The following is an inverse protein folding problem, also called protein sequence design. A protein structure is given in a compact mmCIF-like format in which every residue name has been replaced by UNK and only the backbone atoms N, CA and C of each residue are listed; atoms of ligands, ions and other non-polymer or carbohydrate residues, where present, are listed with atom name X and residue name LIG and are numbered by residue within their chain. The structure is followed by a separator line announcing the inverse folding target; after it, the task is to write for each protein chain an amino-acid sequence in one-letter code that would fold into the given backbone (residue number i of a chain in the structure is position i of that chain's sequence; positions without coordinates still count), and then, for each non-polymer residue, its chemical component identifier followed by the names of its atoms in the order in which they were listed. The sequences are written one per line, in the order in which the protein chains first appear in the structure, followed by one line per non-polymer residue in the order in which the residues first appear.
data_IF_504890052336
#
_entry.id   IF_504890052336
#
_cell.length_a   1.000
_cell.length_b   1.000
_cell.length_c   1.000
_cell.angle_alpha   90.00
_cell.angle_beta   90.00
_cell.angle_gamma   90.00
#
_symmetry.space_group_name_H-M   'P 1'
#
loop_
_entity.id
_entity.type
_entity.pdbx_description
1 polymer ?
#
# COMPACT_ATOMS: atom_id res chain seq x y z
N UNK A 1 11.38 -15.38 6.50
CA UNK A 1 10.37 -15.01 5.93
C UNK A 1 10.43 -15.31 4.47
N UNK A 2 9.42 -15.89 3.70
CA UNK A 2 9.43 -15.64 2.41
C UNK A 2 9.59 -14.24 1.38
N UNK A 3 10.13 -14.17 0.61
CA UNK A 3 9.64 -12.46 -0.25
C UNK A 3 9.81 -12.44 -1.68
N UNK A 4 8.45 -11.84 -2.01
CA UNK A 4 8.29 -12.26 -3.79
C UNK A 4 7.94 -10.77 -4.15
N UNK A 5 8.48 -10.22 -5.09
CA UNK A 5 8.46 -8.89 -5.75
C UNK A 5 8.06 -8.88 -7.46
N UNK A 6 6.93 -8.30 -7.19
CA UNK A 6 5.77 -8.64 -8.24
C UNK A 6 6.51 -6.94 -9.47
N UNK A 7 6.54 -6.94 -10.68
CA UNK A 7 6.89 -6.49 -11.51
C UNK A 7 5.69 -5.61 -12.21
N UNK A 8 6.31 -4.46 -13.02
CA UNK A 8 4.70 -4.07 -13.66
C UNK A 8 3.99 -4.92 -14.53
N UNK A 9 4.63 -5.57 -15.37
CA UNK A 9 3.86 -6.79 -16.10
C UNK A 9 3.31 -7.93 -15.35
N UNK A 10 3.63 -8.09 -14.52
CA UNK A 10 3.02 -9.16 -13.22
C UNK A 10 1.62 -8.22 -12.65
N UNK A 11 1.80 -7.10 -12.66
CA UNK A 11 0.65 -6.06 -11.70
C UNK A 11 -0.40 -5.92 -12.79
N UNK A 12 0.27 -5.96 -13.96
CA UNK A 12 -0.88 -5.77 -15.03
C UNK A 12 -1.57 -6.91 -15.17
N UNK A 13 -1.55 -7.97 -15.44
CA UNK A 13 -1.72 -9.50 -15.43
C UNK A 13 -2.39 -9.81 -13.97
N UNK A 14 -2.46 -9.01 -12.97
CA UNK A 14 -3.33 -9.31 -11.89
C UNK A 14 -3.84 -8.65 -11.99
N UNK A 15 -4.81 -7.23 -12.55
CA UNK A 15 -5.33 -6.18 -12.72
C UNK A 15 -5.15 -5.35 -11.47
N UNK A 16 -3.94 -5.11 -11.19
CA UNK A 16 -3.76 -4.22 -10.18
C UNK A 16 -4.04 -2.63 -10.61
N UNK A 17 -4.86 -2.35 -11.01
CA UNK A 17 -5.45 -1.07 -11.76
C UNK A 17 -5.28 0.24 -10.93
N UNK A 18 -5.46 -0.06 -9.09
CA UNK A 18 -5.76 1.20 -8.62
C UNK A 18 -3.34 1.27 -8.25
N UNK A 19 -2.75 0.38 -7.87
CA UNK A 19 -1.54 0.81 -8.35
C UNK A 19 -1.13 1.41 -9.35
N UNK A 20 -1.20 0.60 -10.45
CA UNK A 20 -0.91 1.01 -11.99
C UNK A 20 -1.52 2.63 -12.29
N UNK A 21 -2.32 2.71 -12.04
CA UNK A 21 -3.03 4.30 -12.25
C UNK A 21 -2.10 5.71 -11.44
N UNK A 22 -2.00 5.00 -10.45
CA UNK A 22 -1.19 5.89 -9.45
C UNK A 22 0.07 6.08 -10.09
N UNK A 23 0.69 4.83 -10.28
CA UNK A 23 1.90 4.98 -10.83
C UNK A 23 2.26 5.77 -12.35
N UNK A 24 0.68 6.05 -12.90
CA UNK A 24 0.72 6.68 -14.60
C UNK A 24 1.56 7.82 -14.44
N UNK A 25 2.27 8.25 -13.80
CA UNK A 25 3.27 9.41 -14.19
C UNK A 25 4.29 9.35 -13.98
N UNK A 26 4.92 8.38 -13.22
CA UNK A 26 5.68 7.91 -12.60
C UNK A 26 7.28 7.60 -13.87
N UNK A 27 8.01 7.57 -14.05
CA UNK A 27 9.21 7.09 -14.63
C UNK A 27 9.67 5.74 -14.00
N UNK A 28 9.53 5.63 -12.56
CA UNK A 28 10.14 4.00 -12.08
C UNK A 28 8.91 3.27 -12.08
N UNK A 29 9.13 2.04 -12.12
CA UNK A 29 8.11 1.24 -12.32
C UNK A 29 7.50 0.72 -11.05
N UNK A 30 6.24 0.71 -10.75
CA UNK A 30 5.66 0.18 -9.78
C UNK A 30 6.14 -1.37 -9.01
N UNK A 31 6.14 -1.62 -7.59
CA UNK A 31 6.37 -3.20 -7.60
C UNK A 31 5.19 -2.74 -6.22
N UNK A 32 4.99 -4.46 -6.55
CA UNK A 32 3.86 -4.90 -5.37
C UNK A 32 5.10 -6.37 -4.42
N UNK A 33 5.35 -6.31 -3.12
CA UNK A 33 6.42 -6.75 -2.01
C UNK A 33 5.06 -7.63 -1.67
N UNK A 34 5.40 -9.44 -1.62
CA UNK A 34 4.28 -9.94 -0.80
C UNK A 34 5.58 -10.78 -0.12
N UNK A 35 5.30 -10.76 0.83
CA UNK A 35 6.02 -11.10 2.31
C UNK A 35 5.32 -12.08 2.84
N UNK A 36 5.47 -13.32 3.08
CA UNK A 36 5.35 -14.30 3.78
C UNK A 36 5.94 -15.51 5.08
N UNK A 37 5.16 -15.40 6.06
CA UNK A 37 5.91 -15.80 7.53
C UNK A 37 4.78 -17.13 7.79
N UNK A 38 5.48 -17.71 7.78
CA UNK A 38 4.87 -19.13 8.63
C UNK A 38 5.68 -20.02 9.37
N UNK A 39 4.62 -19.82 10.82
CA UNK A 39 5.36 -20.54 12.20
C UNK A 39 6.30 -21.88 12.13
N UNK A 40 6.88 -22.59 12.74
CA UNK A 40 7.14 -23.87 12.42
C UNK A 40 5.95 -24.68 12.72
N UNK A 41 5.48 -25.85 12.61
CA UNK A 41 4.71 -26.79 12.91
C UNK A 41 3.17 -25.85 12.09
N UNK A 42 3.04 -24.69 11.78
CA UNK A 42 1.97 -24.23 10.69
C UNK A 42 0.89 -24.98 10.45
N UNK A 43 -0.39 -25.38 10.58
CA UNK A 43 -1.44 -26.03 9.67
C UNK A 43 -2.54 -25.33 9.57
N UNK A 44 -3.81 -26.38 8.92
CA UNK A 44 -4.59 -25.61 8.57
C UNK A 44 -5.26 -24.56 9.18
N UNK A 45 -5.26 -25.05 11.16
CA UNK A 45 -6.48 -24.32 12.02
C UNK A 45 -5.16 -23.22 12.44
N UNK A 46 -4.12 -22.93 11.94
CA UNK A 46 -3.42 -22.08 12.56
C UNK A 46 -3.86 -20.39 12.03
N UNK A 47 -4.03 -19.24 12.27
CA UNK A 47 -4.53 -18.44 12.35
C UNK A 47 -3.70 -17.63 11.56
N UNK A 48 -4.42 -17.02 10.35
CA UNK A 48 -3.28 -16.14 9.33
C UNK A 48 -3.87 -14.23 9.12
N UNK A 49 -3.16 -13.72 9.21
CA UNK A 49 -3.21 -12.69 9.36
C UNK A 49 -2.79 -11.74 8.13
N UNK A 50 -3.49 -10.84 7.87
CA UNK A 50 -3.14 -9.92 6.66
C UNK A 50 -2.59 -8.68 6.63
N UNK A 51 -1.26 -7.88 6.60
CA UNK A 51 -0.88 -6.87 6.56
C UNK A 51 -0.67 -6.44 5.64
N UNK A 52 -1.33 -4.78 5.33
CA UNK A 52 -1.27 -4.28 4.22
C UNK A 52 -0.42 -2.71 4.11
N UNK A 53 1.17 -2.55 3.56
CA UNK A 53 1.44 -1.33 4.09
C UNK A 53 1.12 -0.30 2.70
N UNK A 54 0.89 0.32 2.78
CA UNK A 54 1.27 1.84 1.83
C UNK A 54 2.42 2.24 1.74
N UNK A 55 2.52 2.20 0.45
CA UNK A 55 4.48 2.14 0.04
C UNK A 55 4.62 3.28 -1.12
N UNK A 56 4.01 4.43 -0.77
CA UNK A 56 4.53 5.84 -1.65
C UNK A 56 5.60 6.76 -1.36
N UNK A 57 6.72 5.78 -2.10
CA UNK A 57 8.16 6.02 -2.39
C UNK A 57 8.47 7.44 -2.12
N UNK A 58 7.47 8.71 -3.14
CA UNK A 58 7.10 9.96 -2.81
C UNK A 58 5.85 10.59 -3.04
N UNK A 59 5.18 11.25 -2.24
CA UNK A 59 3.65 12.23 -2.50
C UNK A 59 4.05 13.18 -3.13
N UNK A 60 4.05 13.23 -4.47
CA UNK A 60 3.67 15.12 -4.71
C UNK A 60 2.43 15.27 -4.66
N UNK A 61 1.32 14.29 -4.42
CA UNK A 61 -0.55 14.37 -4.36
C UNK A 61 -0.35 14.27 -6.34
N UNK A 62 0.39 14.27 -7.23
CA UNK A 62 0.16 14.36 -8.50
C UNK A 62 -0.62 15.45 -9.55
N UNK A 63 -1.26 15.40 -10.17
CA UNK A 63 -2.32 16.21 -10.80
C UNK A 63 -2.27 16.80 -9.61
N UNK A 64 -3.30 16.75 -8.44
CA UNK A 64 -3.74 17.26 -7.61
C UNK A 64 -2.40 18.07 -6.76
N UNK A 65 -1.08 18.35 -7.05
CA UNK A 65 0.12 18.67 -6.79
C UNK A 65 -0.22 19.72 -5.14
N UNK A 66 0.59 18.50 -4.21
CA UNK A 66 0.98 19.42 -2.93
C UNK A 66 0.99 20.88 -3.12
N UNK A 67 0.86 21.61 -2.25
CA UNK A 67 1.63 23.26 -2.00
C UNK A 67 3.35 22.98 -1.64
N UNK A 68 3.34 23.72 -2.04
CA UNK A 68 5.43 23.68 -1.59
C UNK A 68 5.62 24.40 -0.15
N UNK A 69 5.48 23.42 0.24
CA UNK A 69 5.69 23.94 2.17
C UNK A 69 6.44 22.76 2.53
N UNK A 70 6.64 22.88 4.10
CA UNK A 70 7.15 22.09 4.88
C UNK A 70 6.54 20.28 4.97
N UNK A 71 5.30 20.29 4.20
CA UNK A 71 4.91 19.08 4.56
C UNK A 71 4.85 18.32 3.24
N UNK A 72 5.06 18.85 2.05
CA UNK A 72 5.38 18.72 0.69
C UNK A 72 6.62 18.14 0.79
N UNK A 73 7.91 18.84 1.54
CA UNK A 73 9.26 18.49 1.86
C UNK A 73 9.60 17.49 2.40
N UNK A 74 8.14 16.74 3.12
CA UNK A 74 8.30 15.48 4.12
C UNK A 74 8.11 14.31 3.56
N UNK A 75 7.68 14.22 2.09
CA UNK A 75 6.65 13.17 1.23
C UNK A 75 7.51 11.97 1.13
N UNK A 76 9.15 11.95 0.98
CA UNK A 76 9.54 10.64 1.37
C UNK A 76 9.20 9.73 2.64
N UNK A 77 8.62 10.37 3.46
CA UNK A 77 7.99 9.63 4.43
C UNK A 77 6.61 8.69 4.25
N UNK A 78 6.04 8.78 2.88
CA UNK A 78 4.54 8.60 2.56
C UNK A 78 4.29 7.07 2.32
N UNK A 79 5.92 6.20 2.38
CA UNK A 79 5.93 4.80 2.50
C UNK A 79 6.31 4.00 4.00
N UNK A 80 5.51 4.77 5.11
CA UNK A 80 5.99 4.27 6.79
C UNK A 80 4.93 3.01 6.90
N UNK A 81 4.10 3.44 6.16
CA UNK A 81 3.48 1.96 6.33
C UNK A 81 3.81 0.40 5.64
N UNK A 82 4.31 0.89 4.42
CA UNK A 82 5.07 -0.82 3.55
C UNK A 82 6.32 -0.78 5.05
N UNK A 83 7.21 0.12 5.44
CA UNK A 83 8.14 0.12 6.14
C UNK A 83 7.82 -0.31 7.70
N UNK A 84 6.91 0.32 8.14
CA UNK A 84 6.16 -0.46 9.07
C UNK A 84 5.77 -2.40 9.07
N UNK A 85 5.27 -2.63 7.85
CA UNK A 85 5.25 -4.15 7.71
C UNK A 85 6.49 -4.55 7.38
N UNK A 86 7.01 -4.59 6.83
CA UNK A 86 8.93 -4.87 6.66
C UNK A 86 9.29 -5.00 8.08
N UNK A 87 9.39 -4.17 9.05
CA UNK A 87 9.52 -4.04 10.11
C UNK A 87 9.30 -5.05 10.98
N UNK A 88 8.13 -5.31 10.93
CA UNK A 88 7.36 -6.28 11.81
C UNK A 88 7.66 -7.57 11.40
N UNK A 89 8.14 -7.73 10.06
CA UNK A 89 8.37 -9.13 9.60
C UNK A 89 9.68 -9.52 10.18
N UNK A 90 10.60 -8.82 10.01
CA UNK A 90 12.13 -8.99 10.73
C UNK A 90 11.91 -9.32 11.87
N UNK A 91 11.62 -9.38 12.70
CA UNK A 91 11.14 -9.85 14.33
C UNK A 91 10.30 -11.24 14.62
N UNK A 92 9.34 -11.38 13.55
CA UNK A 92 7.90 -12.52 13.70
C UNK A 92 8.90 -13.49 14.40
N UNK A 93 10.11 -14.00 14.02
CA UNK A 93 10.78 -15.34 14.13
C UNK A 93 11.05 -15.51 15.51
N UNK A 94 11.81 -13.92 15.53
CA UNK A 94 12.76 -14.13 17.18
C UNK A 94 11.47 -13.62 18.08
N UNK A 95 10.17 -13.26 17.84
CA UNK A 95 9.52 -13.04 19.13
C UNK A 95 8.51 -14.77 19.26
N UNK A 96 8.89 -15.38 18.58
CA UNK A 96 8.06 -17.01 18.42
C UNK A 96 6.73 -16.37 17.81
N UNK A 97 6.65 -15.65 16.89
CA UNK A 97 4.81 -15.31 16.58
C UNK A 97 4.21 -17.07 15.79
N UNK A 98 3.15 -17.21 16.66
CA UNK A 98 2.65 -18.46 16.60
C UNK A 98 1.48 -18.62 15.21
N UNK A 99 1.36 -16.73 14.76
CA UNK A 99 0.47 -16.89 13.68
C UNK A 99 0.84 -16.77 12.39
N UNK A 100 0.45 -17.55 11.27
CA UNK A 100 0.57 -17.07 9.92
C UNK A 100 0.70 -15.33 9.12
N UNK A 101 1.64 -15.22 8.63
CA UNK A 101 1.33 -13.45 8.21
C UNK A 101 1.90 -13.39 6.64
N UNK A 102 0.72 -13.12 5.99
CA UNK A 102 1.01 -12.40 4.78
C UNK A 102 0.93 -10.90 4.72
N UNK A 103 2.17 -10.24 4.19
CA UNK A 103 2.40 -8.73 4.16
C UNK A 103 2.19 -8.38 2.39
N UNK A 104 1.59 -7.29 2.27
CA UNK A 104 1.28 -6.33 0.71
C UNK A 104 1.88 -5.25 0.75
N UNK A 105 3.08 -5.17 0.48
CA UNK A 105 3.46 -3.83 0.34
C UNK A 105 3.40 -3.10 -0.81
N UNK A 106 2.69 -2.26 -1.02
CA UNK A 106 2.37 -1.10 -2.47
C UNK A 106 2.41 -0.29 -3.09
N UNK A 107 4.16 -0.77 -3.71
CA UNK A 107 5.60 0.41 -3.91
C UNK A 107 5.08 1.07 -5.18
N UNK A 108 4.71 2.39 -5.18
CA UNK A 108 5.56 3.33 -6.31
C UNK A 108 5.68 4.56 -5.45
N UNK A 109 5.44 5.47 -6.81
CA UNK A 109 5.40 6.96 -6.63
C UNK A 109 4.31 7.64 -6.71
N UNK A 110 3.72 8.65 -6.46
CA UNK A 110 2.63 9.71 -6.91
C UNK A 110 3.24 10.98 -7.63
N UNK A 111 3.43 10.97 -8.70
CA UNK A 111 4.18 12.45 -9.67
C UNK A 111 3.18 12.20 -10.47
N UNK A 112 3.46 14.28 -10.97
CA UNK A 112 2.52 14.56 -11.82
C UNK A 112 3.63 14.98 -13.30
N UNK A 113 2.81 14.32 -14.14
CA UNK A 113 3.84 14.29 -15.87
C UNK A 113 2.54 14.14 -16.58
N UNK A 114 2.74 14.26 -18.11
CA UNK A 114 1.88 14.21 -19.13
C UNK A 114 1.14 12.73 -19.27
N UNK A 115 1.81 11.83 -18.83
CA UNK A 115 0.73 10.53 -18.20
C UNK A 115 0.20 10.44 -16.98
N UNK A 116 0.58 11.56 -16.17
CA UNK A 116 -0.51 11.06 -14.28
C UNK A 116 -1.93 10.82 -14.81
N UNK A 117 -2.16 10.42 -13.66
CA UNK A 117 -3.78 9.93 -13.43
C UNK A 117 -4.39 11.62 -13.56
N UNK A 118 -5.54 11.63 -13.99
CA UNK A 118 -6.19 12.89 -14.05
C UNK A 118 -7.62 12.50 -13.02
N UNK A 119 -8.19 13.95 -12.62
CA UNK A 119 -9.67 13.82 -11.65
C UNK A 119 -10.51 13.77 -13.15
N UNK A 120 -11.32 12.84 -12.70
CA UNK A 120 -12.46 12.34 -13.75
C UNK A 120 -12.09 10.97 -14.54
N UNK A 121 -10.70 10.35 -14.22
CA UNK A 121 -10.39 9.07 -15.04
C UNK A 121 -11.19 8.40 -14.07
N UNK A 122 -11.72 6.98 -14.78
CA UNK A 122 -11.90 5.97 -14.19
C UNK A 122 -11.01 4.80 -13.89
N UNK A 123 -10.65 4.53 -13.15
CA UNK A 123 -9.52 2.89 -12.61
C UNK A 123 -10.53 1.69 -12.43
N UNK A 124 -10.32 0.57 -12.89
CA UNK A 124 -10.62 -0.82 -12.70
C UNK A 124 -9.65 -1.42 -11.87
N UNK A 125 -9.74 -1.57 -10.33
CA UNK A 125 -8.93 -2.04 -9.37
C UNK A 125 -8.98 -3.55 -9.42
N UNK A 126 -8.47 -4.35 -8.75
CA UNK A 126 -8.19 -5.74 -8.96
C UNK A 126 -10.04 -6.07 -8.22
N UNK A 127 -10.32 -6.75 -8.94
CA UNK A 127 -12.08 -7.36 -8.67
C UNK A 127 -12.36 -6.98 -9.32
N UNK A 128 -12.40 -6.16 -10.00
CA UNK A 128 -13.30 -5.58 -11.30
C UNK A 128 -14.07 -4.04 -10.78
N UNK A 129 -13.98 -3.43 -9.62
CA UNK A 129 -14.82 -2.32 -9.47
C UNK A 129 -13.88 -1.00 -9.80
N UNK A 130 -14.85 -0.36 -9.98
CA UNK A 130 -14.41 1.02 -10.93
C UNK A 130 -14.10 2.24 -9.62
N UNK A 131 -13.56 2.83 -9.97
CA UNK A 131 -12.98 4.52 -9.22
C UNK A 131 -13.01 5.31 -9.97
N UNK A 132 -14.17 6.51 -9.68
CA UNK A 132 -13.39 7.41 -10.45
C UNK A 132 -12.54 8.38 -9.76
N UNK A 133 -11.36 8.92 -9.98
CA UNK A 133 -10.51 9.81 -9.45
C UNK A 133 -11.40 11.39 -9.05
N UNK A 134 -11.43 11.45 -8.17
CA UNK A 134 -11.71 12.81 -7.97
C UNK A 134 -10.86 13.77 -6.85
N UNK A 135 -9.62 12.90 -6.84
CA UNK A 135 -8.67 14.05 -6.08
C UNK A 135 -7.20 13.14 -6.49
N UNK A 136 -6.41 13.19 -7.00
CA UNK A 136 -4.89 12.64 -7.38
C UNK A 136 -3.59 12.12 -6.09
N UNK A 137 -4.02 13.07 -4.99
CA UNK A 137 -3.41 13.38 -3.66
C UNK A 137 -4.18 12.21 -2.86
N UNK A 138 -5.12 11.60 -3.34
CA UNK A 138 -5.90 10.24 -2.58
C UNK A 138 -5.63 8.91 -3.07
N UNK A 139 -4.04 8.83 -3.01
CA UNK A 139 -3.79 8.04 -3.69
C UNK A 139 -3.01 6.45 -3.36
N UNK A 140 -2.81 6.91 -1.53
CA UNK A 140 -2.89 5.72 -0.71
C UNK A 140 -3.92 4.76 -1.08
N UNK A 141 -5.08 5.57 -1.21
CA UNK A 141 -6.64 4.28 -0.34
C UNK A 141 -6.75 3.42 -1.89
N UNK A 142 -6.32 4.18 -3.15
CA UNK A 142 -6.37 3.64 -4.23
C UNK A 142 -5.43 2.49 -4.61
N UNK A 143 -3.84 2.23 -4.17
CA UNK A 143 -2.54 1.62 -4.32
C UNK A 143 -2.96 0.35 -3.02
N UNK A 144 -3.77 1.05 -2.09
CA UNK A 144 -3.87 -0.44 -0.96
C UNK A 144 -5.25 -1.18 -1.56
N UNK A 145 -6.42 -0.54 -1.93
CA UNK A 145 -7.16 -1.31 -2.45
C UNK A 145 -6.93 -2.94 -3.31
N UNK A 146 -6.08 -2.57 -4.33
CA UNK A 146 -5.78 -3.31 -4.76
C UNK A 146 -5.41 -4.84 -3.59
N UNK A 147 -4.49 -4.30 -3.12
CA UNK A 147 -3.64 -5.05 -2.10
C UNK A 147 -4.57 -5.82 -0.99
N UNK A 148 -6.05 -5.12 -0.47
CA UNK A 148 -6.94 -5.56 0.12
C UNK A 148 -7.94 -6.83 -0.32
N UNK A 149 -7.90 -6.68 -1.77
CA UNK A 149 -8.44 -7.62 -3.04
C UNK A 149 -8.14 -8.85 -2.70
N UNK A 150 -6.42 -8.97 -2.95
CA UNK A 150 -5.81 -9.53 -2.96
C UNK A 150 -5.66 -10.47 -1.10
N UNK A 151 -5.93 -9.41 -0.15
CA UNK A 151 -5.94 -10.48 1.14
C UNK A 151 -6.70 -11.05 1.13
N UNK A 152 -7.95 -10.79 0.57
CA UNK A 152 -8.96 -11.55 0.72
C UNK A 152 -9.43 -12.75 -0.36
N UNK A 153 -8.67 -12.99 -1.02
CA UNK A 153 -8.39 -13.82 -1.73
C UNK A 153 -7.54 -15.07 -1.03
N UNK A 154 -6.80 -14.83 0.04
CA UNK A 154 -6.69 -15.50 0.64
C UNK A 154 -6.93 -15.88 2.03
N UNK A 155 -6.60 -17.20 2.19
CA UNK A 155 -7.14 -17.43 3.71
C UNK A 155 -7.02 -16.84 4.83
N UNK A 156 -6.54 -15.60 4.60
CA UNK A 156 -6.94 -14.78 5.75
C UNK A 156 -7.60 -14.17 6.87
N UNK A 157 -7.62 -14.65 8.13
CA UNK A 157 -9.05 -14.52 9.38
C UNK A 157 -8.97 -13.09 9.59
N UNK A 158 -7.63 -12.34 9.43
CA UNK A 158 -8.12 -10.65 9.97
C UNK A 158 -7.45 -9.91 8.79
N UNK A 159 -7.30 -8.92 7.91
CA UNK A 159 -6.59 -7.70 7.85
C UNK A 159 -6.21 -6.49 8.53
N UNK A 160 -5.09 -5.97 8.25
CA UNK A 160 -5.05 -4.91 8.99
C UNK A 160 -4.21 -4.08 7.91
N UNK A 161 -4.52 -2.70 7.53
CA UNK A 161 -3.41 -1.84 6.76
C UNK A 161 -3.12 -0.23 7.95
N UNK A 162 -1.88 -0.27 7.13
CA UNK A 162 -1.00 0.38 7.96
C UNK A 162 -0.39 1.64 7.11
N UNK A 163 -0.81 2.75 6.83
CA UNK A 163 -0.78 3.59 6.03
C UNK A 163 -0.41 5.13 6.39
N UNK A 164 0.21 6.21 6.19
CA UNK A 164 0.42 7.49 5.87
C UNK A 164 -1.34 8.00 5.24
N UNK A 165 -1.89 7.94 5.88
CA UNK A 165 -3.28 7.84 4.66
C UNK A 165 -3.88 9.47 4.31
N UNK A 166 -3.70 10.21 5.81
CA UNK A 166 -4.47 11.33 5.10
C UNK A 166 -3.96 12.63 6.44
N UNK A 167 -4.00 13.71 6.37
CA UNK A 167 -3.82 15.11 7.41
C UNK A 167 -4.89 15.27 8.31
N UNK A 168 -6.28 14.01 8.46
CA UNK A 168 -7.07 14.23 9.40
C UNK A 168 -6.74 13.80 10.62
N UNK A 169 -6.15 12.38 10.59
CA UNK A 169 -5.34 12.20 11.71
C UNK A 169 -5.30 12.42 12.81
N UNK A 170 -3.71 13.34 12.46
CA UNK A 170 -3.21 14.64 12.86
C UNK A 170 -3.57 16.32 13.23
N UNK A 171 -5.07 16.24 12.51
CA UNK A 171 -6.12 17.10 12.49
C UNK A 171 -7.09 17.31 13.58
N UNK A 172 -7.39 15.58 13.77
CA UNK A 172 -8.48 15.55 14.93
C UNK A 172 -7.63 15.21 16.28
N UNK A 173 -6.06 14.30 16.09
CA UNK A 173 -5.36 13.43 17.04
C UNK A 173 -4.37 14.40 18.04
N UNK A 174 -3.82 15.54 16.94
CA UNK A 174 -2.61 15.98 17.26
C UNK A 174 -1.24 15.06 16.89
N UNK A 175 0.07 15.24 17.13
CA UNK A 175 1.22 14.51 16.49
C UNK A 175 1.53 13.19 17.33
N UNK A 176 1.06 13.44 18.67
CA UNK A 176 1.39 12.81 19.89
C UNK A 176 0.43 11.46 19.68
N UNK A 177 -0.43 10.98 18.85
CA UNK A 177 -1.56 9.95 18.78
C UNK A 177 -1.50 9.80 17.30
N UNK A 178 -1.77 8.07 17.21
CA UNK A 178 -1.65 7.25 15.95
C UNK A 178 -3.21 7.13 16.41
N UNK A 179 -3.49 7.08 15.12
CA UNK A 179 -5.05 6.91 14.18
C UNK A 179 -4.97 5.20 14.53
N UNK A 180 -6.41 4.36 14.95
CA UNK A 180 -6.31 3.73 14.90
C UNK A 180 -8.13 2.95 14.47
#
# INVERSE_FOLDING_TARGET
FGVEVFDRDQLVEMGCGGLLGVNGGSVEEPRMIKLTYQPEGAGADTPHLGLVGKGIMYDSGGISLKPADGTHATMKNDMTGAGSVLGAFTVLAELGCSTMVTGWLMCTDNMPSGTALKMGDVLTTRGGTTVEVMNTDAEGRLVMSDALVLATEEPTDAVVTIATLTGAALRALGIEVAAV
#
